data_IF_148471443013
#
_entry.id   IF_148471443013
#
_cell.length_a   1.000
_cell.length_b   1.000
_cell.length_c   1.000
_cell.angle_alpha   90.00
_cell.angle_beta   90.00
_cell.angle_gamma   90.00
#
_symmetry.space_group_name_H-M   'P 1'
#
loop_
_entity.id
_entity.type
_entity.pdbx_description
1 polymer ?
#
# COMPACT_ATOMS: atom_id res chain seq x y z
N UNK A 1 -0.11 -2.29 -7.61
CA UNK A 1 -1.24 -1.52 -7.74
C UNK A 1 -1.35 -0.85 -6.76
N UNK A 2 -1.81 0.13 -7.24
CA UNK A 2 -2.81 1.40 -6.20
C UNK A 2 -4.47 1.81 -5.82
N UNK A 3 -4.80 1.43 -4.72
CA UNK A 3 -6.41 1.62 -5.34
C UNK A 3 -6.75 3.18 -4.17
N UNK A 4 -6.92 3.87 -5.35
CA UNK A 4 -7.55 5.36 -4.21
C UNK A 4 -8.12 5.17 -4.63
N UNK A 5 -9.32 4.94 -4.25
CA UNK A 5 -10.99 5.05 -4.20
C UNK A 5 -11.63 5.63 -5.32
N UNK A 6 -11.33 4.97 -6.79
CA UNK A 6 -12.04 5.04 -8.04
C UNK A 6 -12.55 3.77 -9.01
N UNK A 7 -13.51 3.87 -8.79
CA UNK A 7 -13.90 3.08 -9.81
C UNK A 7 -14.69 3.59 -10.51
N UNK A 8 -14.62 3.76 -12.11
CA UNK A 8 -15.37 4.53 -13.22
C UNK A 8 -14.68 5.45 -14.17
N UNK A 9 -15.47 6.29 -14.11
CA UNK A 9 -14.37 7.64 -15.25
C UNK A 9 -13.29 8.22 -14.39
N UNK A 10 -12.05 8.02 -15.35
CA UNK A 10 -10.66 8.83 -14.81
C UNK A 10 -10.51 9.27 -15.40
N UNK A 11 -9.80 10.62 -14.91
CA UNK A 11 -9.26 11.56 -15.61
C UNK A 11 -8.13 11.01 -16.02
N UNK A 12 -7.63 10.66 -17.45
CA UNK A 12 -6.43 10.33 -17.65
C UNK A 12 -5.41 11.65 -17.99
N UNK A 13 -4.12 10.99 -17.51
CA UNK A 13 -3.13 12.25 -17.51
C UNK A 13 -2.39 12.78 -19.36
N UNK A 14 -3.32 13.44 -19.39
CA UNK A 14 -3.59 13.88 -21.25
C UNK A 14 -2.39 15.31 -21.38
N UNK A 15 -1.66 15.60 -21.96
CA UNK A 15 -0.64 16.35 -22.22
C UNK A 15 -2.10 17.92 -23.02
N UNK A 16 -1.98 18.51 -22.70
CA UNK A 16 -2.54 19.87 -23.25
C UNK A 16 -2.76 21.29 -22.50
N UNK A 17 -3.15 21.88 -22.61
CA UNK A 17 -3.84 23.09 -22.18
C UNK A 17 -5.41 23.47 -22.15
N UNK A 18 -6.16 23.49 -20.71
CA UNK A 18 -5.07 23.88 -19.45
C UNK A 18 -4.54 22.45 -19.24
N UNK A 19 -3.66 22.54 -18.12
CA UNK A 19 -2.66 21.26 -17.73
C UNK A 19 -4.01 20.62 -16.78
N UNK A 20 -3.92 19.25 -17.19
CA UNK A 20 -5.09 18.29 -17.43
C UNK A 20 -6.56 18.49 -18.30
N UNK A 21 -6.30 18.61 -19.69
CA UNK A 21 -7.22 19.10 -20.84
C UNK A 21 -8.06 17.99 -20.79
N UNK A 22 -8.44 16.69 -20.55
CA UNK A 22 -9.14 15.53 -20.65
C UNK A 22 -10.31 16.16 -20.47
N UNK A 23 -11.27 16.06 -21.20
CA UNK A 23 -12.69 16.45 -21.21
C UNK A 23 -13.69 15.12 -21.02
N UNK A 24 -14.74 15.18 -21.20
CA UNK A 24 -15.95 14.19 -20.78
C UNK A 24 -15.79 12.74 -21.30
N UNK A 25 -15.38 13.06 -22.49
CA UNK A 25 -15.44 11.75 -23.44
C UNK A 25 -14.00 11.21 -23.56
N UNK A 26 -12.39 11.76 -23.03
CA UNK A 26 -11.95 11.19 -22.39
C UNK A 26 -11.86 10.54 -21.24
N UNK A 27 -12.50 10.88 -20.38
CA UNK A 27 -13.02 10.65 -18.88
C UNK A 27 -13.67 9.00 -19.23
N UNK A 28 -14.80 9.29 -19.79
CA UNK A 28 -15.56 7.85 -20.00
C UNK A 28 -14.89 6.95 -21.65
N UNK A 29 -14.13 7.13 -21.70
CA UNK A 29 -13.50 5.98 -22.76
C UNK A 29 -12.30 5.56 -21.99
N UNK A 30 -11.78 6.45 -21.05
CA UNK A 30 -10.35 5.80 -19.61
C UNK A 30 -11.51 5.08 -18.63
N UNK A 31 -12.43 5.19 -18.25
CA UNK A 31 -13.38 4.56 -17.55
C UNK A 31 -13.65 3.17 -18.38
N UNK A 32 -14.15 3.25 -18.97
CA UNK A 32 -14.36 1.93 -19.82
C UNK A 32 -13.50 1.07 -20.22
N UNK A 33 -12.69 1.76 -21.12
CA UNK A 33 -11.35 0.83 -21.01
C UNK A 33 -10.95 0.07 -19.92
N UNK A 34 -10.04 0.29 -18.83
CA UNK A 34 -10.15 -0.06 -17.51
C UNK A 34 -11.33 -0.97 -17.14
N UNK A 35 -12.48 -0.81 -17.56
CA UNK A 35 -13.46 -1.55 -16.81
C UNK A 35 -14.02 -3.09 -17.58
N UNK A 36 -13.42 -2.54 -18.78
CA UNK A 36 -13.50 -3.29 -19.98
C UNK A 36 -12.57 -4.72 -19.79
N UNK A 37 -11.12 -3.96 -19.01
CA UNK A 37 -9.88 -4.72 -18.76
C UNK A 37 -10.15 -5.49 -17.47
N UNK A 38 -11.19 -5.59 -16.67
CA UNK A 38 -11.63 -6.28 -15.73
C UNK A 38 -12.58 -7.50 -15.72
N UNK A 39 -13.41 -6.97 -16.55
CA UNK A 39 -14.54 -7.60 -17.14
C UNK A 39 -13.69 -8.84 -18.32
N UNK A 40 -13.28 -8.37 -18.91
CA UNK A 40 -12.48 -9.29 -19.70
C UNK A 40 -11.06 -10.46 -19.25
N UNK A 41 -10.72 -10.10 -17.68
CA UNK A 41 -9.60 -10.90 -16.85
C UNK A 41 -10.75 -11.71 -16.02
N UNK A 42 -11.52 -10.76 -15.62
CA UNK A 42 -12.51 -11.80 -14.71
C UNK A 42 -13.26 -13.08 -15.70
N UNK A 43 -13.48 -12.57 -17.28
CA UNK A 43 -14.12 -13.61 -17.90
C UNK A 43 -12.76 -14.96 -18.44
N UNK A 44 -12.08 -14.61 -18.32
CA UNK A 44 -10.74 -15.19 -18.66
C UNK A 44 -10.87 -16.23 -17.45
N UNK A 45 -10.51 -15.76 -16.54
CA UNK A 45 -10.50 -16.25 -14.95
C UNK A 45 -11.71 -17.90 -14.58
N UNK A 46 -12.53 -17.71 -15.41
CA UNK A 46 -13.39 -18.24 -15.42
C UNK A 46 -13.70 -19.46 -16.54
N UNK A 47 -12.59 -19.28 -17.16
CA UNK A 47 -12.61 -20.27 -18.17
C UNK A 47 -12.38 -21.62 -17.52
N UNK A 48 -13.23 -22.95 -18.12
CA UNK A 48 -12.56 -23.88 -17.50
C UNK A 48 -10.93 -24.66 -16.61
N UNK A 49 -10.33 -24.45 -17.64
CA UNK A 49 -9.23 -24.82 -17.40
C UNK A 49 -8.26 -23.45 -16.67
N UNK A 50 -8.80 -22.18 -16.53
CA UNK A 50 -8.38 -21.46 -15.44
C UNK A 50 -8.87 -22.08 -14.05
N UNK A 51 -10.01 -22.52 -13.91
CA UNK A 51 -10.89 -23.20 -13.20
C UNK A 51 -9.92 -24.19 -12.20
N UNK A 52 -9.75 -25.01 -13.55
CA UNK A 52 -9.29 -26.17 -13.12
C UNK A 52 -8.05 -26.52 -12.13
N UNK A 53 -7.05 -25.06 -12.36
CA UNK A 53 -5.83 -24.51 -11.78
C UNK A 53 -6.06 -23.73 -10.28
N UNK A 54 -7.15 -23.02 -10.19
CA UNK A 54 -7.55 -22.11 -8.85
C UNK A 54 -7.96 -22.85 -7.62
N UNK A 55 -7.63 -22.05 -6.98
CA UNK A 55 -7.75 -22.50 -5.27
C UNK A 55 -8.96 -22.20 -4.83
N UNK A 56 -10.31 -23.26 -4.41
CA UNK A 56 -11.29 -23.03 -3.85
C UNK A 56 -11.53 -22.49 -2.66
N UNK A 57 -10.00 -22.60 -1.75
CA UNK A 57 -10.54 -21.55 -0.59
C UNK A 57 -9.07 -20.47 -1.13
N UNK A 58 -9.21 -19.73 -0.26
CA UNK A 58 -8.22 -18.51 0.12
C UNK A 58 -8.73 -17.79 1.62
N UNK A 59 -7.46 -18.40 3.01
CA UNK A 59 -7.76 -17.73 3.80
C UNK A 59 -7.80 -16.21 3.70
N UNK A 60 -7.94 -15.67 4.48
CA UNK A 60 -8.36 -14.20 4.85
C UNK A 60 -7.46 -14.04 6.35
N UNK A 61 -6.23 -13.51 5.58
CA UNK A 61 -5.56 -13.00 7.28
C UNK A 61 -5.76 -11.40 7.22
N UNK A 62 -5.73 -10.74 8.13
CA UNK A 62 -6.00 -9.66 8.55
C UNK A 62 -4.98 -8.96 10.14
N UNK A 63 -4.01 -8.09 10.02
CA UNK A 63 -2.99 -7.53 10.97
C UNK A 63 -3.96 -5.84 11.03
N UNK A 64 -4.18 -5.08 11.78
CA UNK A 64 -4.30 -3.89 11.75
C UNK A 64 -3.57 -3.12 13.35
N UNK A 65 -3.09 -2.31 13.34
CA UNK A 65 -2.43 -1.13 14.28
C UNK A 65 -2.52 0.03 13.94
N UNK A 66 -2.96 1.47 15.13
CA UNK A 66 -3.06 2.69 14.73
C UNK A 66 -1.68 2.76 15.86
N UNK A 67 -1.16 3.98 14.56
CA UNK A 67 0.21 4.31 15.16
C UNK A 67 -0.06 6.06 15.14
N UNK A 68 0.88 6.77 16.10
CA UNK A 68 0.73 8.08 16.55
C UNK A 68 2.04 8.62 15.35
N UNK A 69 1.43 9.45 14.72
CA UNK A 69 2.59 9.97 13.27
C UNK A 69 2.74 11.69 13.72
N UNK A 70 4.13 11.71 13.38
CA UNK A 70 4.39 13.25 13.76
C UNK A 70 3.63 14.17 12.25
N UNK A 71 3.05 15.61 13.12
CA UNK A 71 2.07 16.05 12.14
C UNK A 71 2.96 17.64 12.51
N UNK A 72 2.69 18.44 11.78
CA UNK A 72 3.11 19.93 11.44
C UNK A 72 2.42 20.78 12.85
N UNK A 73 0.73 19.85 13.27
CA UNK A 73 0.19 20.60 14.59
C UNK A 73 -0.13 20.21 15.75
N UNK A 74 0.79 18.97 16.15
CA UNK A 74 0.90 17.57 16.60
C UNK A 74 0.81 16.74 16.31
N UNK A 75 0.42 15.20 17.29
CA UNK A 75 0.67 14.15 16.73
C UNK A 75 -1.01 13.88 16.20
N UNK A 76 -0.59 12.39 14.78
CA UNK A 76 -2.02 12.11 14.40
C UNK A 76 -2.13 10.49 14.61
N UNK A 77 -2.92 10.31 14.95
CA UNK A 77 -3.33 8.61 15.00
C UNK A 77 -4.12 8.37 13.46
N UNK A 78 -3.15 7.16 12.94
CA UNK A 78 -3.34 6.72 11.66
C UNK A 78 -3.70 5.12 11.44
N UNK A 79 -4.63 5.31 11.28
CA UNK A 79 -4.84 3.42 10.87
C UNK A 79 -4.11 2.55 10.13
N UNK A 80 -3.14 1.79 10.18
CA UNK A 80 -2.79 0.75 8.91
C UNK A 80 -3.24 -0.37 9.38
N UNK A 81 -3.77 -1.62 8.18
CA UNK A 81 -4.19 -2.57 8.06
C UNK A 81 -3.09 -3.24 7.09
N UNK A 82 -2.96 -4.61 7.01
CA UNK A 82 -2.39 -5.32 5.64
C UNK A 82 -3.76 -6.60 6.12
N UNK A 83 -3.71 -6.82 4.79
CA UNK A 83 -5.09 -7.99 4.62
C UNK A 83 -4.64 -8.90 3.25
N UNK A 84 -4.33 -10.47 3.81
CA UNK A 84 -3.98 -11.27 2.76
C UNK A 84 -4.99 -11.70 2.32
N UNK A 85 -5.34 -12.16 0.53
CA UNK A 85 -6.17 -12.87 0.42
C UNK A 85 -5.32 -13.41 -1.07
N UNK A 86 -5.43 -14.61 -0.95
CA UNK A 86 -4.45 -15.84 -1.55
C UNK A 86 -3.28 -15.12 -2.16
N UNK A 87 -2.59 -14.92 -3.22
CA UNK A 87 -1.65 -14.00 -3.61
C UNK A 87 -1.85 -12.55 -3.76
N UNK A 88 -2.80 -11.69 -2.84
CA UNK A 88 -2.74 -10.77 -2.56
C UNK A 88 -3.08 -9.49 -1.33
N UNK A 89 -1.91 -9.14 -1.37
CA UNK A 89 -1.91 -8.70 -0.01
C UNK A 89 -1.73 -6.74 -0.20
N UNK A 90 -3.45 -6.09 0.35
CA UNK A 90 -3.69 -5.29 0.54
C UNK A 90 -3.20 -4.69 1.59
N UNK A 91 -2.66 -3.16 1.30
CA UNK A 91 -1.99 -2.36 2.15
C UNK A 91 -2.91 -0.96 2.85
N UNK A 92 -3.42 -0.82 3.59
CA UNK A 92 -4.27 0.01 3.96
C UNK A 92 -3.44 1.74 4.27
N UNK A 93 -3.88 2.92 3.92
CA UNK A 93 -3.41 3.76 4.45
C UNK A 93 -4.49 4.54 4.35
N UNK A 94 -4.52 5.65 5.50
CA UNK A 94 -5.58 6.45 5.85
C UNK A 94 -5.45 7.52 4.96
N UNK A 95 -5.06 8.13 3.91
CA UNK A 95 -4.62 9.11 3.14
C UNK A 95 -5.06 8.79 2.21
N UNK A 96 -4.07 9.49 1.37
CA UNK A 96 -3.30 10.19 -0.14
C UNK A 96 -1.73 9.53 0.05
N UNK A 97 -1.61 8.55 -0.81
CA UNK A 97 -0.12 8.41 -0.24
C UNK A 97 0.26 8.29 -2.15
N UNK A 98 1.68 8.76 -2.07
CA UNK A 98 2.53 9.39 -3.25
C UNK A 98 2.96 7.72 -4.18
N UNK A 99 3.23 7.40 -4.83
CA UNK A 99 3.63 6.26 -5.89
C UNK A 99 4.21 5.90 -4.90
N UNK A 100 5.43 6.53 -4.50
CA UNK A 100 6.91 5.71 -3.93
C UNK A 100 6.64 4.75 -2.56
N UNK A 101 5.65 5.11 -2.30
CA UNK A 101 5.38 4.41 -0.88
C UNK A 101 4.79 2.53 -1.29
N UNK A 102 4.24 2.64 -2.52
CA UNK A 102 4.04 1.53 -3.61
C UNK A 102 5.20 0.54 -4.05
N UNK A 103 6.08 1.62 -4.63
CA UNK A 103 7.54 1.11 -4.94
C UNK A 103 8.12 0.22 -4.26
N UNK A 104 8.35 1.44 -3.09
CA UNK A 104 9.06 0.61 -1.87
C UNK A 104 8.86 -0.86 -1.08
N UNK A 105 7.35 -1.06 -1.00
CA UNK A 105 6.40 -1.92 -0.65
C UNK A 105 6.72 -3.28 -0.98
N UNK A 106 6.36 -2.73 -2.68
CA UNK A 106 6.66 -3.76 -3.74
C UNK A 106 8.15 -4.34 -3.96
N UNK A 107 9.24 -3.64 -4.03
CA UNK A 107 10.35 -4.39 -3.65
C UNK A 107 10.74 -5.25 -2.15
N UNK A 108 10.30 -4.45 -1.35
CA UNK A 108 10.75 -5.09 0.09
C UNK A 108 9.69 -6.14 0.21
N UNK A 109 8.34 -6.73 -0.21
CA UNK A 109 7.40 -7.73 0.13
C UNK A 109 8.17 -8.59 -1.49
N UNK A 110 8.76 -7.98 -2.47
CA UNK A 110 9.03 -8.92 -3.60
C UNK A 110 8.00 -9.98 -3.98
N UNK A 111 8.65 -11.11 -4.27
CA UNK A 111 7.72 -12.62 -5.13
C UNK A 111 7.34 -13.60 -3.50
N UNK A 112 7.11 -12.61 -2.08
CA UNK A 112 6.31 -13.51 -1.31
C UNK A 112 4.65 -12.99 -1.31
N UNK A 113 4.45 -11.60 -1.87
CA UNK A 113 3.07 -11.82 -2.16
C UNK A 113 2.67 -10.34 -3.33
N UNK A 114 1.36 -10.42 -3.84
CA UNK A 114 1.04 -8.98 -4.64
C UNK A 114 0.69 -7.98 -3.96
N UNK A 115 1.46 -6.78 -3.49
CA UNK A 115 1.26 -5.78 -2.39
C UNK A 115 0.09 -5.20 -3.35
N UNK A 116 -1.08 -4.21 -2.58
CA UNK A 116 -2.19 -3.37 -3.43
C UNK A 116 -1.93 -2.57 -2.28
N UNK A 117 -1.58 -0.92 -2.28
CA UNK A 117 -1.94 0.12 -1.60
C UNK A 117 -3.31 0.64 -1.76
N UNK A 118 -3.96 0.60 -0.63
CA UNK A 118 -5.31 0.85 -0.95
C UNK A 118 -5.55 2.20 0.22
N UNK A 119 -5.24 3.32 -0.90
CA UNK A 119 -5.47 4.59 -0.05
C UNK A 119 -6.79 5.02 0.71
N UNK A 120 -7.11 6.03 1.48
CA UNK A 120 -8.44 6.36 1.83
C UNK A 120 -9.57 5.28 2.28
N UNK A 121 -8.30 4.59 2.94
CA UNK A 121 -8.98 3.25 3.82
C UNK A 121 -8.60 3.54 5.53
N UNK A 122 -9.48 3.08 6.39
CA UNK A 122 -9.39 3.61 8.05
C UNK A 122 -9.20 5.08 8.45
N UNK A 123 -9.45 5.57 7.48
CA UNK A 123 -8.76 7.01 7.90
C UNK A 123 -9.48 8.32 7.08
N UNK A 124 -8.52 9.19 6.97
CA UNK A 124 -8.43 10.32 5.89
C UNK A 124 -7.27 11.69 6.85
N UNK A 125 -5.85 11.25 6.36
CA UNK A 125 -4.67 12.07 7.16
C UNK A 125 -4.31 13.35 6.48
N UNK A 126 -4.62 12.96 5.29
CA UNK A 126 -4.68 14.01 4.18
C UNK A 126 -3.69 13.61 3.08
N UNK A 127 -2.82 14.21 2.63
CA UNK A 127 -1.46 13.91 1.63
C UNK A 127 -0.52 13.30 2.45
N UNK A 128 0.09 11.78 2.36
CA UNK A 128 0.87 11.35 3.00
C UNK A 128 2.05 11.52 2.06
N UNK A 129 2.97 12.01 1.90
CA UNK A 129 4.10 12.67 1.34
C UNK A 129 5.37 12.08 1.72
N UNK A 130 6.31 11.53 0.91
CA UNK A 130 7.58 11.05 0.99
C UNK A 130 8.47 12.49 1.95
N UNK A 131 9.32 11.77 2.43
CA UNK A 131 10.52 12.53 2.88
C UNK A 131 10.61 13.15 1.97
N UNK A 132 11.41 12.57 0.69
CA UNK A 132 12.40 13.68 -0.31
C UNK A 132 11.43 14.69 -1.03
N UNK A 133 10.07 14.30 -0.97
CA UNK A 133 9.62 15.85 -2.08
C UNK A 133 9.14 16.46 -1.15
N UNK A 134 9.38 16.97 0.43
CA UNK A 134 9.40 18.41 1.07
C UNK A 134 10.20 19.29 0.95
N UNK A 135 11.76 18.76 0.45
CA UNK A 135 12.79 19.08 -0.33
C UNK A 135 12.50 19.53 -1.45
N UNK A 136 11.98 19.17 -2.72
CA UNK A 136 11.32 19.37 -3.39
C UNK A 136 9.95 20.41 -3.90
N UNK A 137 9.41 20.06 -3.36
CA UNK A 137 8.03 20.81 -2.48
C UNK A 137 7.07 20.52 -3.93
N UNK A 138 5.52 21.30 -3.86
CA UNK A 138 4.45 20.51 -4.67
C UNK A 138 3.51 20.63 -3.79
N UNK A 139 2.33 20.75 -3.99
CA UNK A 139 0.82 20.49 -3.57
C UNK A 139 0.73 19.60 -2.36
N UNK A 140 1.33 18.42 -2.64
CA UNK A 140 1.17 17.27 -1.64
C UNK A 140 1.90 17.71 -0.03
N UNK A 141 3.46 17.61 -0.72
CA UNK A 141 3.79 18.02 0.66
C UNK A 141 3.87 19.29 1.41
N UNK A 142 3.05 20.31 0.83
CA UNK A 142 3.15 21.62 1.31
C UNK A 142 1.65 21.34 2.49
N UNK A 143 0.47 20.46 1.41
CA UNK A 143 -0.80 20.57 1.99
C UNK A 143 -0.84 19.57 3.06
N UNK A 144 0.54 18.74 3.05
CA UNK A 144 0.33 17.28 3.42
C UNK A 144 0.28 18.03 5.33
N UNK A 145 -0.35 17.37 6.05
CA UNK A 145 -0.67 17.68 7.67
C UNK A 145 0.48 16.61 8.36
N UNK A 146 1.17 15.88 8.12
CA UNK A 146 2.20 14.97 8.30
C UNK A 146 3.72 15.65 8.05
N UNK A 147 5.06 15.10 8.91
CA UNK A 147 6.10 15.47 8.86
C UNK A 147 7.29 14.93 8.04
N UNK A 148 8.10 15.02 7.51
CA UNK A 148 9.09 13.76 6.59
C UNK A 148 8.63 12.62 7.53
N UNK A 149 9.28 12.27 8.85
CA UNK A 149 9.57 11.61 9.48
C UNK A 149 8.64 10.26 9.72
N UNK A 150 7.45 11.01 9.25
CA UNK A 150 6.02 10.02 9.00
C UNK A 150 6.31 8.92 8.10
N UNK A 151 7.17 9.29 7.21
CA UNK A 151 7.06 7.91 5.99
C UNK A 151 7.85 6.85 6.69
N UNK A 152 8.95 6.57 6.94
CA UNK A 152 9.99 5.79 7.52
C UNK A 152 8.80 5.12 8.53
N UNK A 153 8.09 5.86 9.70
CA UNK A 153 7.44 5.54 10.54
C UNK A 153 6.00 4.26 10.11
N UNK A 154 5.58 4.98 8.82
CA UNK A 154 4.44 4.33 8.29
C UNK A 154 5.21 3.12 7.59
N UNK A 155 5.99 2.74 6.79
CA UNK A 155 6.72 2.10 6.01
C UNK A 155 7.53 0.71 6.85
N UNK A 156 7.92 1.56 8.37
CA UNK A 156 7.71 0.28 8.85
C UNK A 156 7.03 -0.75 9.33
N UNK A 157 6.01 0.00 9.75
CA UNK A 157 4.44 -0.33 10.38
C UNK A 157 4.15 -1.33 9.41
N UNK A 158 3.85 -0.86 8.20
CA UNK A 158 3.53 -1.88 6.78
C UNK A 158 3.54 -2.99 6.33
N UNK A 159 5.07 -2.68 6.65
CA UNK A 159 5.99 -4.31 6.65
C UNK A 159 5.97 -4.66 7.98
N UNK A 160 6.04 -4.80 9.46
CA UNK A 160 5.78 -5.69 10.08
C UNK A 160 3.91 -6.04 10.10
N UNK A 161 2.98 -5.34 9.04
CA UNK A 161 1.86 -5.71 9.36
C UNK A 161 1.59 -6.83 8.07
N UNK A 162 2.54 -6.41 7.28
CA UNK A 162 2.91 -7.77 6.18
C UNK A 162 3.06 -8.97 6.58
N UNK A 163 4.09 -8.83 7.27
CA UNK A 163 5.27 -10.08 7.54
C UNK A 163 4.18 -11.12 8.31
N UNK A 164 3.23 -10.20 9.10
CA UNK A 164 2.19 -11.05 10.27
C UNK A 164 0.63 -11.70 9.34
N UNK A 165 0.64 -10.84 7.94
CA UNK A 165 -0.11 -12.22 7.30
C UNK A 165 0.20 -12.81 6.18
N UNK A 166 1.41 -12.36 5.87
CA UNK A 166 2.31 -13.14 5.03
C UNK A 166 2.63 -14.34 5.91
N UNK A 167 3.34 -14.40 6.67
CA UNK A 167 3.72 -15.31 7.54
C UNK A 167 2.94 -16.12 8.17
N UNK A 168 3.00 -17.37 8.06
CA UNK A 168 2.20 -18.68 9.49
C UNK A 168 2.99 -17.93 10.70
N UNK A 169 1.72 -16.90 10.99
CA UNK A 169 1.92 -16.51 12.66
C UNK A 169 1.34 -17.63 13.28
N UNK A 170 2.25 -18.90 13.45
CA UNK A 170 2.55 -19.37 14.69
C UNK A 170 4.10 -19.04 14.40
N UNK A 171 4.49 -18.50 15.13
CA UNK A 171 5.97 -17.99 15.76
C UNK A 171 6.86 -19.45 14.90
N UNK A 172 7.15 -19.46 13.71
CA UNK A 172 8.40 -20.75 13.12
C UNK A 172 9.87 -19.47 12.90
N UNK A 173 10.29 -19.20 14.11
CA UNK A 173 11.67 -18.93 14.02
C UNK A 173 12.15 -19.69 13.09
N UNK A 174 12.94 -19.07 12.03
CA UNK A 174 13.81 -20.23 11.36
C UNK A 174 14.87 -20.34 12.52
N UNK A 175 14.92 -21.30 12.85
CA UNK A 175 16.06 -21.97 13.68
C UNK A 175 17.53 -21.56 12.93
N UNK A 176 17.78 -21.17 12.02
CA UNK A 176 18.72 -20.93 11.25
C UNK A 176 19.65 -19.79 11.96
N UNK A 177 21.61 -20.44 12.57
CA UNK A 177 21.91 -19.47 13.09
C UNK A 177 22.00 -17.60 12.93
N UNK A 178 22.18 -17.94 11.14
CA UNK A 178 22.08 -16.54 10.80
C UNK A 178 20.74 -15.59 10.91
N UNK A 179 19.77 -16.07 11.01
CA UNK A 179 18.87 -15.52 11.10
C UNK A 179 18.21 -14.71 12.70
N UNK A 180 18.66 -15.95 13.43
CA UNK A 180 18.79 -15.63 14.98
C UNK A 180 19.87 -14.15 15.39
N UNK A 181 20.61 -14.71 15.01
CA UNK A 181 22.20 -13.60 15.45
C UNK A 181 21.55 -12.25 14.73
N UNK A 182 20.89 -12.15 13.19
CA UNK A 182 20.20 -10.81 12.94
C UNK A 182 19.39 -9.99 13.78
N UNK A 183 18.18 -10.57 14.58
CA UNK A 183 17.32 -10.50 15.31
C UNK A 183 17.84 -10.07 16.75
N UNK A 184 18.94 -10.69 17.24
CA UNK A 184 19.24 -10.40 18.90
C UNK A 184 20.06 -8.84 18.26
N UNK A 185 20.45 -8.76 17.22
CA UNK A 185 21.48 -7.01 16.76
C UNK A 185 20.48 -6.69 16.67
N UNK A 186 18.70 -6.56 16.38
CA UNK A 186 18.02 -5.66 16.06
C UNK A 186 17.13 -5.74 17.34
N UNK A 187 17.37 -6.51 18.06
CA UNK A 187 16.76 -6.42 19.72
C UNK A 187 17.01 -5.62 20.19
N UNK A 188 18.52 -5.92 20.18
CA UNK A 188 19.57 -5.31 20.74
C UNK A 188 19.52 -3.52 21.15
N UNK A 189 19.68 -3.66 19.45
CA UNK A 189 19.51 -2.40 18.74
C UNK A 189 18.13 -1.19 19.12
N UNK A 190 17.22 -2.15 19.41
CA UNK A 190 15.88 -1.42 20.16
C UNK A 190 15.85 -1.37 21.38
N UNK A 191 16.39 -1.86 22.70
CA UNK A 191 16.63 -2.02 23.68
C UNK A 191 18.08 -0.45 24.37
N UNK A 192 18.67 -0.55 23.50
CA UNK A 192 19.91 0.58 23.43
C UNK A 192 19.16 1.79 22.61
N UNK A 193 17.86 1.78 22.15
CA UNK A 193 17.31 3.37 22.11
C UNK A 193 16.00 3.26 22.94
N UNK A 194 15.53 2.64 24.00
CA UNK A 194 15.14 3.18 24.61
C UNK A 194 14.89 3.80 26.28
#
# INVERSE_FOLDING_TARGET
>A
LFLQGCAGDIRPNLPGYPYRCADEADIQWAGRDLGSAVVRTLAHSMTREQLATRAEYYPIRVANSVISLPGKAGRIEAELQAMKIGPYLLLTMPGEPMVEYGLKLENDIADRAIPIIVGYANGHVGYIATTDSYSVGGYEPNTSKLLPEAEPIILTELSLLADRVIGDVFESFSKHPKDIKKREQIEKARAENQ
#
